data_IF_900219145425
#
_entry.id   IF_900219145425
#
_cell.length_a   1.000
_cell.length_b   1.000
_cell.length_c   1.000
_cell.angle_alpha   90.00
_cell.angle_beta   90.00
_cell.angle_gamma   90.00
#
_symmetry.space_group_name_H-M   'P 1'
#
loop_
_entity.id
_entity.type
_entity.pdbx_description
1 polymer ?
#
# COMPACT_ATOMS: atom_id res chain seq x y z
N UNK A 1 -11.85 13.76 35.92
CA UNK A 1 -11.22 13.59 34.58
C UNK A 1 -9.94 13.90 34.55
N UNK A 2 -9.18 13.06 34.22
CA UNK A 2 -7.94 12.56 34.62
C UNK A 2 -7.53 12.88 33.00
N UNK A 3 -6.37 13.64 32.82
CA UNK A 3 -5.65 14.24 31.79
C UNK A 3 -4.65 12.90 31.18
N UNK A 4 -4.78 12.56 29.81
CA UNK A 4 -4.43 11.74 29.74
C UNK A 4 -2.04 12.08 29.94
N UNK A 5 -1.81 10.79 30.56
CA UNK A 5 -0.69 11.07 30.49
C UNK A 5 0.33 11.67 28.96
N UNK A 6 0.67 12.78 29.25
CA UNK A 6 1.04 13.47 28.04
C UNK A 6 2.46 12.22 27.60
N UNK A 7 1.89 11.67 26.54
CA UNK A 7 4.00 10.43 26.13
C UNK A 7 4.58 11.72 25.49
N UNK A 8 5.40 11.45 25.58
CA UNK A 8 6.39 12.83 24.80
C UNK A 8 5.93 12.80 23.29
N UNK A 9 6.25 13.69 22.87
CA UNK A 9 5.78 14.61 21.87
C UNK A 9 6.68 13.74 20.86
N UNK A 10 6.18 12.68 19.66
CA UNK A 10 6.66 12.59 18.60
C UNK A 10 6.35 12.95 17.56
N UNK A 11 7.31 12.70 16.59
CA UNK A 11 7.43 13.18 14.98
C UNK A 11 6.57 12.11 14.09
N UNK A 12 5.95 12.36 13.58
CA UNK A 12 4.96 11.45 12.79
C UNK A 12 4.86 11.97 10.82
N UNK A 13 5.11 11.23 10.30
CA UNK A 13 4.43 11.53 9.04
C UNK A 13 3.23 11.16 8.24
N UNK A 14 2.42 12.20 8.33
CA UNK A 14 0.80 11.85 7.72
C UNK A 14 1.12 12.04 6.00
N UNK A 15 0.34 10.89 5.19
CA UNK A 15 0.10 11.13 4.03
C UNK A 15 -1.37 10.57 3.61
N UNK A 16 -1.93 12.33 2.74
CA UNK A 16 -3.31 11.84 2.62
C UNK A 16 -3.63 11.47 1.33
N UNK A 17 -4.78 11.12 1.48
CA UNK A 17 -5.36 10.45 0.43
C UNK A 17 -5.38 10.82 -1.61
N UNK A 18 -4.98 12.01 -1.58
CA UNK A 18 -4.47 12.86 -2.99
C UNK A 18 -2.38 13.03 -2.45
N UNK A 19 -1.70 12.23 -1.87
CA UNK A 19 -0.36 11.99 -1.85
C UNK A 19 0.38 12.86 -0.87
N UNK A 20 -0.36 14.32 -1.25
CA UNK A 20 -0.09 15.07 0.01
C UNK A 20 0.91 14.69 1.01
N UNK A 21 2.29 15.17 1.60
CA UNK A 21 2.88 14.69 2.73
C UNK A 21 2.66 15.37 4.16
N UNK A 22 2.39 15.90 4.64
CA UNK A 22 2.94 16.65 5.97
C UNK A 22 3.60 15.65 7.34
N UNK A 23 4.78 16.77 7.88
CA UNK A 23 5.43 16.09 9.37
C UNK A 23 4.52 17.24 10.55
N UNK A 24 4.27 16.57 11.23
CA UNK A 24 4.02 16.68 12.30
C UNK A 24 4.27 16.27 13.94
N UNK A 25 4.29 16.46 14.94
CA UNK A 25 4.20 16.02 16.39
C UNK A 25 3.15 15.67 16.64
N UNK A 26 2.91 14.72 17.62
CA UNK A 26 1.82 13.90 18.61
C UNK A 26 2.50 13.81 19.67
N UNK A 27 1.65 13.41 20.77
CA UNK A 27 2.10 13.05 22.07
C UNK A 27 1.33 11.03 21.85
N UNK A 28 0.66 10.99 21.05
CA UNK A 28 0.46 9.63 20.82
C UNK A 28 -0.44 9.73 19.75
N UNK A 29 -0.75 8.51 18.41
CA UNK A 29 -1.97 8.33 17.64
C UNK A 29 -2.63 7.66 18.44
N UNK A 30 -3.86 7.97 18.81
CA UNK A 30 -5.38 7.46 19.12
C UNK A 30 -6.76 7.65 17.80
N UNK A 31 -6.75 6.39 17.54
CA UNK A 31 -7.37 5.96 16.64
C UNK A 31 -9.13 6.07 16.89
N UNK A 32 -9.00 6.38 18.15
CA UNK A 32 -10.73 6.37 18.29
C UNK A 32 -11.17 7.96 18.41
N UNK A 33 -10.61 8.62 18.03
CA UNK A 33 -11.18 9.69 17.81
C UNK A 33 -11.54 9.60 16.08
N UNK A 34 -12.51 10.74 15.81
CA UNK A 34 -12.55 10.68 14.11
C UNK A 34 -11.42 11.69 13.47
N UNK A 35 -10.53 12.13 14.64
CA UNK A 35 -9.67 13.24 14.05
C UNK A 35 -8.37 13.21 14.40
N UNK A 36 -7.12 13.62 13.96
CA UNK A 36 -5.63 14.15 14.91
C UNK A 36 -5.39 15.34 14.58
N UNK A 37 -4.95 15.77 16.09
CA UNK A 37 -4.26 17.00 16.08
C UNK A 37 -2.74 17.16 16.15
N UNK A 38 -2.10 17.28 15.02
CA UNK A 38 -0.99 17.74 15.02
C UNK A 38 -0.37 18.70 15.57
N UNK A 39 0.71 19.32 16.74
CA UNK A 39 1.71 20.33 16.80
C UNK A 39 2.09 20.33 15.56
N UNK A 40 2.61 21.77 15.28
CA UNK A 40 3.06 22.10 13.64
C UNK A 40 4.58 22.51 14.24
N UNK A 41 6.20 21.81 13.99
CA UNK A 41 7.48 21.97 14.69
C UNK A 41 8.26 23.12 13.68
N UNK A 42 7.51 23.57 12.11
CA UNK A 42 8.18 24.86 11.94
C UNK A 42 7.62 25.78 11.75
N UNK A 43 8.91 26.51 12.84
CA UNK A 43 9.10 28.07 12.96
C UNK A 43 8.76 29.19 12.33
N UNK A 44 8.85 28.80 10.93
CA UNK A 44 8.89 29.92 9.92
C UNK A 44 7.19 29.62 9.33
N UNK A 45 6.53 28.68 9.56
CA UNK A 45 5.04 28.60 9.47
C UNK A 45 4.25 29.74 10.54
N UNK A 46 3.15 30.29 9.80
CA UNK A 46 2.33 30.92 10.89
C UNK A 46 1.09 29.77 11.63
N UNK A 47 1.10 28.53 11.21
CA UNK A 47 0.46 27.55 11.73
C UNK A 47 0.90 26.77 13.15
N UNK A 48 0.45 26.74 14.15
CA UNK A 48 0.62 26.44 15.30
C UNK A 48 0.35 24.67 15.39
N UNK A 49 -0.95 24.56 15.02
CA UNK A 49 -1.43 23.01 14.66
C UNK A 49 -2.33 22.79 14.06
N UNK A 50 -2.44 21.14 13.29
CA UNK A 50 -3.90 21.07 12.06
C UNK A 50 -4.56 20.30 13.15
N UNK A 51 -5.81 20.43 12.77
CA UNK A 51 -6.49 19.21 12.92
C UNK A 51 -6.72 18.40 11.81
N UNK A 52 -6.79 16.95 11.59
CA UNK A 52 -6.69 16.07 10.45
C UNK A 52 -8.14 15.57 10.78
N UNK A 53 -8.72 15.18 9.74
CA UNK A 53 -9.85 14.18 9.73
C UNK A 53 -9.54 13.00 9.34
N UNK A 54 -9.76 11.85 9.85
CA UNK A 54 -9.26 10.91 9.52
C UNK A 54 -9.61 9.87 7.69
N UNK A 55 -10.76 10.76 7.37
CA UNK A 55 -11.18 10.37 6.25
C UNK A 55 -10.25 11.00 4.78
N UNK A 56 -9.54 12.03 5.41
CA UNK A 56 -8.63 12.63 4.38
C UNK A 56 -7.44 11.92 4.95
N UNK A 57 -6.67 11.07 5.68
CA UNK A 57 -5.66 10.29 5.66
C UNK A 57 -5.52 9.15 5.02
N UNK A 58 -4.36 8.93 4.30
CA UNK A 58 -4.18 7.42 3.40
C UNK A 58 -3.35 6.60 4.53
N UNK A 59 -2.39 7.24 4.88
CA UNK A 59 -1.80 6.48 6.20
C UNK A 59 -0.72 7.61 7.19
N UNK A 60 -0.56 6.95 8.30
CA UNK A 60 0.56 7.87 9.11
C UNK A 60 1.43 6.73 9.74
N UNK A 61 2.59 7.57 9.45
CA UNK A 61 3.46 6.73 9.96
C UNK A 61 4.26 7.20 11.32
N UNK A 62 4.04 6.44 12.58
CA UNK A 62 4.74 6.87 13.69
C UNK A 62 6.21 6.73 13.45
N UNK A 63 6.79 5.83 13.35
CA UNK A 63 8.01 5.71 13.42
C UNK A 63 8.69 4.71 12.34
N UNK A 64 9.84 4.92 11.66
CA UNK A 64 10.64 4.00 10.41
C UNK A 64 11.94 3.93 10.62
N UNK A 65 12.30 3.35 10.34
CA UNK A 65 14.00 3.13 10.65
C UNK A 65 14.07 1.01 10.33
N UNK A 66 16.08 0.50 10.00
CA UNK A 66 16.16 0.12 9.56
C UNK A 66 15.68 -1.50 11.13
N UNK A 67 15.13 -2.33 10.58
CA UNK A 67 15.32 -3.56 11.81
C UNK A 67 16.32 -3.85 12.05
N UNK A 68 16.26 -4.59 13.35
CA UNK A 68 17.13 -4.94 14.35
C UNK A 68 17.10 -6.85 13.61
N UNK A 69 18.17 -7.59 14.03
CA UNK A 69 18.61 -8.09 13.35
C UNK A 69 17.78 -9.40 14.32
N UNK A 70 16.72 -9.78 15.11
CA UNK A 70 15.76 -9.91 15.48
C UNK A 70 14.53 -9.89 15.37
N UNK A 71 14.21 -8.72 14.91
CA UNK A 71 12.87 -8.49 13.80
C UNK A 71 13.02 -8.88 12.62
N UNK A 72 14.45 -9.37 11.96
CA UNK A 72 14.50 -9.84 10.59
C UNK A 72 14.42 -11.40 10.61
N UNK A 73 14.60 -11.64 11.78
CA UNK A 73 14.90 -12.99 11.98
C UNK A 73 13.52 -13.43 12.54
N UNK A 74 12.70 -12.73 12.66
CA UNK A 74 11.11 -12.97 13.27
C UNK A 74 10.38 -12.95 11.96
N UNK A 75 10.42 -13.56 11.24
CA UNK A 75 9.42 -13.96 10.10
C UNK A 75 7.92 -13.88 10.34
N UNK A 76 7.10 -12.47 10.01
CA UNK A 76 5.79 -12.26 10.34
C UNK A 76 4.57 -13.27 9.59
N UNK A 77 3.75 -12.28 9.97
CA UNK A 77 2.59 -13.09 9.07
C UNK A 77 2.65 -12.34 7.97
N UNK A 78 2.62 -12.62 6.22
CA UNK A 78 2.47 -12.16 5.54
C UNK A 78 1.56 -10.95 5.27
N UNK A 79 1.82 -9.92 4.63
CA UNK A 79 0.36 -9.20 4.91
C UNK A 79 0.32 -8.12 3.58
N UNK A 80 -0.77 -8.03 3.01
CA UNK A 80 -1.17 -7.14 1.88
C UNK A 80 -2.52 -6.58 2.40
N UNK A 81 -2.37 -5.18 2.25
CA UNK A 81 -2.84 -4.02 2.52
C UNK A 81 -2.99 -3.01 1.46
N UNK A 82 -4.56 -3.35 1.02
CA UNK A 82 -4.71 -2.86 -0.04
C UNK A 82 -6.27 -1.66 0.41
N UNK A 83 -5.63 0.02 -0.30
CA UNK A 83 -6.22 1.16 0.00
C UNK A 83 -7.34 1.24 -0.66
N UNK A 84 -8.03 2.29 -0.78
CA UNK A 84 -9.33 2.67 -1.25
C UNK A 84 -8.68 2.81 -3.07
N UNK A 85 -7.85 3.20 -3.20
CA UNK A 85 -7.34 3.72 -4.75
C UNK A 85 -6.39 2.86 -5.20
N UNK A 86 -6.12 1.63 -4.70
CA UNK A 86 -5.89 0.62 -5.17
C UNK A 86 -4.14 0.39 -5.03
N UNK A 87 -3.83 1.21 -3.99
CA UNK A 87 -2.52 1.09 -3.70
C UNK A 87 -2.17 0.04 -3.08
N UNK A 88 -1.23 -0.97 -3.02
CA UNK A 88 -0.96 -2.26 -2.02
C UNK A 88 -0.20 -1.90 -1.94
N UNK A 89 0.33 -2.02 0.14
CA UNK A 89 1.54 -1.83 0.82
C UNK A 89 1.20 -3.53 0.78
N UNK A 90 2.79 -4.09 1.37
CA UNK A 90 3.10 -5.41 1.42
C UNK A 90 3.95 -5.73 2.18
N UNK A 91 4.46 -6.28 3.41
CA UNK A 91 5.34 -6.67 4.30
C UNK A 91 4.74 -7.81 5.42
N UNK A 92 5.90 -8.11 6.07
CA UNK A 92 5.28 -8.91 7.57
C UNK A 92 5.25 -8.10 8.35
N UNK A 93 3.96 -8.41 9.22
CA UNK A 93 2.93 -7.99 10.16
C UNK A 93 3.96 -8.33 11.68
N UNK A 94 4.53 -7.15 11.99
CA UNK A 94 5.32 -7.69 13.11
C UNK A 94 4.38 -7.50 14.57
N UNK A 95 4.06 -8.71 15.38
CA UNK A 95 3.54 -8.42 16.40
C UNK A 95 1.98 -8.90 15.80
N UNK A 96 0.90 -8.33 16.64
CA UNK A 96 -0.87 -8.09 16.31
C UNK A 96 -1.03 -6.76 15.91
N UNK A 97 -2.06 -6.91 14.90
CA UNK A 97 -3.27 -5.73 15.44
C UNK A 97 -3.61 -4.98 16.02
N UNK A 98 -3.72 -4.05 16.28
CA UNK A 98 -4.20 -2.83 17.33
C UNK A 98 -5.17 -2.92 16.63
N UNK A 99 -6.18 -2.65 16.64
CA UNK A 99 -7.74 -2.12 16.28
C UNK A 99 -8.67 -1.16 17.06
N UNK A 100 -8.57 0.12 16.62
CA UNK A 100 -9.61 1.37 17.48
C UNK A 100 -10.77 0.83 16.62
N UNK A 101 -11.25 2.31 17.04
CA UNK A 101 -12.54 2.67 16.68
C UNK A 101 -12.78 2.74 14.89
N UNK A 102 -11.78 3.65 14.85
CA UNK A 102 -11.55 4.47 13.22
C UNK A 102 -10.50 3.51 12.24
N UNK A 103 -9.39 2.96 13.11
CA UNK A 103 -8.49 2.43 12.29
C UNK A 103 -7.86 1.02 12.99
N UNK A 104 -6.57 0.87 12.26
CA UNK A 104 -5.66 0.06 12.80
C UNK A 104 -3.96 0.69 12.98
N UNK A 105 -3.85 0.38 13.64
CA UNK A 105 -2.22 0.68 13.76
C UNK A 105 -1.37 -0.71 14.03
N UNK A 106 -0.03 -0.90 13.97
CA UNK A 106 0.87 -1.86 13.32
C UNK A 106 2.02 -1.98 13.11
N UNK A 107 2.76 -2.87 13.39
CA UNK A 107 4.02 -2.59 12.89
C UNK A 107 4.54 -3.64 11.68
N UNK A 108 4.90 -2.88 10.16
CA UNK A 108 5.18 -3.61 9.54
C UNK A 108 6.86 -3.49 8.68
N UNK A 109 7.64 -4.82 8.27
CA UNK A 109 8.47 -5.07 8.02
C UNK A 109 8.69 -5.19 6.22
N UNK A 110 9.32 -4.55 5.39
CA UNK A 110 8.73 -4.41 4.14
C UNK A 110 9.43 -5.69 4.15
N UNK A 111 9.07 -5.87 2.54
CA UNK A 111 9.51 -7.33 1.83
C UNK A 111 10.52 -7.57 1.94
N UNK A 112 11.77 -6.79 1.64
CA UNK A 112 13.09 -6.49 1.34
C UNK A 112 13.66 -6.76 2.61
N UNK A 113 12.71 -6.79 4.06
CA UNK A 113 13.65 -6.97 5.23
C UNK A 113 14.57 -5.90 5.90
N UNK A 114 14.34 -4.70 5.02
CA UNK A 114 15.25 -3.32 4.81
C UNK A 114 14.65 -2.21 5.68
N UNK A 115 13.74 -2.00 5.84
CA UNK A 115 12.42 -1.21 6.94
C UNK A 115 11.57 -1.84 7.68
N UNK A 116 11.46 -1.36 8.76
CA UNK A 116 10.52 -1.67 9.79
C UNK A 116 9.69 -0.30 9.90
N UNK A 117 7.90 -0.34 9.72
CA UNK A 117 7.29 0.94 10.06
C UNK A 117 6.12 0.77 10.99
N UNK A 118 6.18 1.61 12.21
CA UNK A 118 4.57 1.79 13.02
C UNK A 118 3.81 2.80 11.90
N UNK A 119 2.62 2.07 11.79
CA UNK A 119 1.87 2.55 10.67
C UNK A 119 0.63 2.77 11.72
N UNK A 120 0.17 4.37 11.45
CA UNK A 120 -2.08 4.13 12.08
C UNK A 120 -2.59 4.07 10.68
N UNK A 121 -3.27 3.54 10.08
CA UNK A 121 -4.23 3.24 9.23
C UNK A 121 -5.74 3.21 9.16
N UNK A 122 -6.85 4.53 9.13
CA UNK A 122 -7.71 4.71 9.08
C UNK A 122 -8.76 4.09 8.06
N UNK A 123 -9.73 3.14 8.42
CA UNK A 123 -10.46 2.23 8.20
C UNK A 123 -11.16 2.74 6.77
N UNK A 124 -10.99 4.24 6.80
CA UNK A 124 -11.64 4.86 5.48
C UNK A 124 -10.74 5.11 4.71
N UNK A 125 -9.47 4.65 4.57
CA UNK A 125 -8.54 4.37 3.56
C UNK A 125 -8.09 3.10 2.93
N UNK A 126 -9.05 2.23 3.77
CA UNK A 126 -8.87 0.50 4.16
C UNK A 126 -9.70 0.18 2.96
N UNK A 127 -9.34 -0.59 1.55
CA UNK A 127 -9.82 -1.22 0.92
C UNK A 127 -10.26 -2.97 1.41
N UNK A 128 -9.10 -3.67 2.33
CA UNK A 128 -8.85 -4.67 2.69
C UNK A 128 -7.43 -4.90 3.48
N UNK A 129 -7.39 -5.46 4.14
CA UNK A 129 -5.63 -6.28 4.79
C UNK A 129 -6.12 -7.68 4.22
N UNK A 130 -5.23 -8.71 3.76
CA UNK A 130 -4.93 -10.09 3.42
C UNK A 130 -3.73 -10.73 3.77
N UNK A 131 -4.34 -11.45 5.16
CA UNK A 131 -3.20 -12.32 5.20
C UNK A 131 -2.80 -13.67 4.46
N UNK A 132 -1.41 -13.79 3.80
CA UNK A 132 -0.87 -14.54 2.69
C UNK A 132 -0.37 -15.42 3.02
N UNK A 133 -0.43 -16.39 2.07
CA UNK A 133 0.47 -17.58 2.31
C UNK A 133 1.53 -17.56 1.10
N UNK A 134 1.48 -16.68 0.42
CA UNK A 134 2.60 -16.88 -0.79
C UNK A 134 2.35 -15.39 -1.08
N UNK A 135 3.64 -14.64 -1.34
CA UNK A 135 3.49 -13.52 -2.40
C UNK A 135 3.12 -13.79 -3.45
N UNK A 136 3.06 -14.16 -4.41
CA UNK A 136 1.76 -15.19 -5.71
C UNK A 136 0.80 -14.97 -5.61
N UNK A 137 0.42 -14.18 -5.84
CA UNK A 137 -0.57 -13.47 -5.81
C UNK A 137 -2.07 -13.87 -7.16
N UNK A 138 -1.08 -14.56 -8.35
CA UNK A 138 -1.74 -15.47 -9.40
C UNK A 138 -2.78 -16.59 -8.63
N UNK A 139 -3.46 -17.01 -8.96
CA UNK A 139 -4.63 -18.16 -8.99
C UNK A 139 -3.72 -19.71 -9.53
N UNK A 140 -3.67 -20.49 -8.73
CA UNK A 140 -3.34 -21.59 -8.95
C UNK A 140 -3.66 -21.97 -10.64
N UNK A 141 -4.53 -21.75 -10.79
CA UNK A 141 -5.40 -22.06 -12.02
C UNK A 141 -4.54 -21.75 -13.56
N UNK A 142 -3.89 -20.45 -13.46
CA UNK A 142 -2.86 -20.30 -14.41
C UNK A 142 -2.07 -21.78 -14.96
N UNK A 143 -2.69 -22.85 -15.00
CA UNK A 143 -1.98 -23.94 -15.63
C UNK A 143 -2.89 -23.91 -17.26
N UNK A 144 -3.99 -23.51 -17.83
CA UNK A 144 -4.48 -23.30 -18.78
C UNK A 144 -5.76 -24.06 -19.00
N UNK A 145 -5.88 -25.20 -17.91
CA UNK A 145 -6.98 -25.54 -17.84
C UNK A 145 -7.91 -25.81 -16.66
N UNK A 146 -9.28 -24.52 -17.25
CA UNK A 146 -10.43 -24.79 -16.17
C UNK A 146 -10.32 -23.29 -15.34
N UNK A 147 -11.23 -22.48 -15.64
CA UNK A 147 -11.50 -21.05 -15.10
C UNK A 147 -12.89 -21.94 -14.42
N UNK A 148 -12.53 -21.59 -13.29
CA UNK A 148 -13.36 -21.78 -12.12
C UNK A 148 -13.85 -20.31 -11.42
N UNK A 149 -14.85 -19.99 -12.05
CA UNK A 149 -15.45 -18.23 -11.51
C UNK A 149 -14.54 -17.55 -10.39
N UNK A 150 -13.90 -17.02 -10.68
CA UNK A 150 -13.07 -15.90 -10.48
C UNK A 150 -13.51 -14.45 -10.93
N UNK A 151 -14.39 -13.89 -10.76
CA UNK A 151 -15.03 -12.86 -10.94
C UNK A 151 -14.42 -11.88 -12.03
N UNK A 152 -14.79 -11.89 -13.73
CA UNK A 152 -14.22 -10.69 -14.58
C UNK A 152 -13.47 -10.36 -13.86
N UNK A 153 -11.92 -10.32 -13.59
CA UNK A 153 -10.62 -9.24 -14.47
C UNK A 153 -11.41 -8.03 -15.23
N UNK A 154 -12.05 -6.97 -14.01
CA UNK A 154 -11.69 -5.37 -15.42
C UNK A 154 -10.51 -5.50 -15.88
N UNK A 155 -10.68 -6.36 -17.13
CA UNK A 155 -9.34 -6.02 -17.76
C UNK A 155 -9.51 -4.40 -18.42
N UNK A 156 -8.75 -3.77 -18.00
CA UNK A 156 -8.85 -2.42 -18.30
C UNK A 156 -8.10 -2.47 -19.75
N UNK A 157 -8.69 -1.93 -20.59
CA UNK A 157 -8.28 -2.10 -22.44
C UNK A 157 -6.91 -1.52 -22.25
N UNK A 158 -6.22 -0.72 -21.58
CA UNK A 158 -4.74 -0.72 -21.58
C UNK A 158 -3.70 -1.63 -20.43
N UNK A 159 -4.34 -2.31 -19.51
CA UNK A 159 -3.47 -3.58 -19.74
C UNK A 159 -3.34 -4.82 -20.50
N UNK A 160 -4.82 -4.76 -21.24
CA UNK A 160 -4.84 -5.72 -21.88
C UNK A 160 -4.11 -5.47 -23.29
N UNK A 161 -3.76 -4.12 -24.01
CA UNK A 161 -3.04 -3.71 -24.41
C UNK A 161 -1.25 -3.50 -24.19
N UNK A 162 -0.95 -3.64 -23.15
CA UNK A 162 0.11 -3.81 -22.65
C UNK A 162 0.77 -5.13 -22.74
N UNK A 163 -0.16 -5.77 -22.24
CA UNK A 163 0.41 -7.42 -21.89
C UNK A 163 0.18 -8.13 -23.38
N UNK A 164 -0.67 -7.86 -24.57
CA UNK A 164 -0.53 -8.01 -26.06
C UNK A 164 0.58 -7.56 -26.75
N UNK A 165 1.03 -6.19 -26.31
CA UNK A 165 2.10 -5.91 -26.89
C UNK A 165 3.43 -6.23 -26.74
N UNK A 166 3.43 -6.76 -25.12
CA UNK A 166 4.75 -7.73 -24.15
C UNK A 166 4.88 -8.40 -25.18
N UNK A 167 3.84 -9.72 -25.51
CA UNK A 167 4.28 -11.04 -25.27
C UNK A 167 4.66 -10.75 -27.46
N UNK A 168 3.71 -9.86 -28.03
CA UNK A 168 3.99 -9.77 -29.66
C UNK A 168 5.87 -9.12 -29.64
N UNK A 169 6.32 -8.17 -28.39
CA UNK A 169 7.75 -8.32 -28.52
C UNK A 169 8.40 -9.50 -28.50
N UNK A 170 8.16 -10.38 -27.43
CA UNK A 170 8.78 -11.48 -26.89
C UNK A 170 8.67 -12.36 -28.26
N UNK A 171 8.03 -12.71 -28.85
CA UNK A 171 7.82 -13.38 -30.29
C UNK A 171 8.82 -13.00 -31.47
N UNK A 172 8.77 -11.75 -31.66
CA UNK A 172 9.78 -11.19 -32.58
C UNK A 172 11.38 -11.17 -31.85
N UNK A 173 11.47 -11.34 -30.82
CA UNK A 173 12.98 -11.05 -30.08
C UNK A 173 13.53 -12.46 -30.17
N UNK A 174 12.02 -13.50 -30.07
CA UNK A 174 12.57 -15.37 -30.31
C UNK A 174 12.85 -15.56 -31.74
N UNK A 175 12.53 -14.74 -32.87
CA UNK A 175 12.44 -14.68 -33.90
C UNK A 175 11.27 -15.45 -34.67
N UNK A 176 10.45 -15.73 -33.85
CA UNK A 176 9.56 -16.23 -34.00
C UNK A 176 8.47 -15.67 -35.33
N UNK A 177 8.32 -14.66 -35.76
CA UNK A 177 7.76 -13.72 -36.57
C UNK A 177 8.50 -12.36 -36.93
N UNK A 178 8.42 -12.26 -38.19
CA UNK A 178 9.59 -11.53 -39.36
C UNK A 178 9.52 -9.84 -38.95
N UNK A 179 9.88 -9.09 -38.77
CA UNK A 179 9.15 -7.38 -38.41
C UNK A 179 8.12 -7.03 -39.53
N UNK A 180 7.92 -7.39 -40.86
CA UNK A 180 6.90 -7.14 -41.62
C UNK A 180 5.32 -7.54 -40.64
N UNK A 181 5.78 -9.32 -40.00
CA UNK A 181 4.31 -9.55 -39.20
C UNK A 181 4.17 -8.59 -37.64
N UNK A 182 5.37 -8.32 -37.48
CA UNK A 182 5.03 -7.78 -36.10
C UNK A 182 4.85 -6.31 -36.27
N UNK A 183 5.10 -5.64 -37.74
CA UNK A 183 4.21 -3.93 -37.50
C UNK A 183 2.68 -4.44 -38.16
N UNK A 184 2.36 -5.37 -38.71
CA UNK A 184 0.62 -5.74 -38.94
C UNK A 184 -0.21 -6.03 -37.86
N UNK A 185 0.41 -7.21 -36.81
CA UNK A 185 -0.09 -7.62 -35.73
C UNK A 185 -0.03 -6.70 -34.73
N UNK A 186 0.56 -5.63 -34.65
CA UNK A 186 0.87 -4.42 -33.84
C UNK A 186 -0.19 -2.81 -34.18
N UNK A 187 -0.39 -3.29 -35.17
CA UNK A 187 -1.16 -2.14 -36.05
C UNK A 187 -2.55 -2.46 -35.33
N UNK A 188 -3.08 -3.89 -35.71
CA UNK A 188 -4.57 -4.71 -35.59
C UNK A 188 -5.09 -4.86 -34.26
N UNK A 189 -3.50 -4.46 -33.16
CA UNK A 189 -3.81 -4.49 -31.48
C UNK A 189 -4.08 -3.11 -31.51
N UNK A 190 -3.50 -2.11 -31.65
CA UNK A 190 -3.56 -0.63 -31.59
C UNK A 190 -4.88 -0.27 -32.29
N UNK A 191 -5.70 -0.97 -33.08
CA UNK A 191 -7.00 -0.90 -33.87
C UNK A 191 -7.94 -1.52 -32.82
N UNK A 192 -8.19 -1.94 -31.81
CA UNK A 192 -9.05 -2.87 -31.53
C UNK A 192 -9.48 -2.41 -30.08
N UNK A 193 -8.86 -1.08 -30.36
CA UNK A 193 -9.38 -0.16 -28.46
C UNK A 193 -10.07 1.02 -28.71
#
# INVERSE_FOLDING_TARGET
>A
MGSPQAGKATTVTVRFMDDEIMEGRVGGIDLDQPNIELEMPDEGSNNERALIPLPSIKRITLSAGPPTTDEQARAGKKVAIRFQDGEVLRGYLDGELRHASHGVTMRLLTVEKDRIETLGIPYTALKALFYLKTWDTRPMEFDGTKDRHVSKRLSSPLVDLISNMGQLEKLRKRGAITEGEFQRKRRKILDNI
#
